data_IF_789811827168
#
_entry.id   IF_789811827168
#
_cell.length_a   1.000
_cell.length_b   1.000
_cell.length_c   1.000
_cell.angle_alpha   90.00
_cell.angle_beta   90.00
_cell.angle_gamma   90.00
#
_symmetry.space_group_name_H-M   'P 1'
#
loop_
_entity.id
_entity.type
_entity.pdbx_description
1 polymer ?
#
# COMPACT_ATOMS: atom_id res chain seq x y z
N UNK A 1 24.72 -22.65 39.36
CA UNK A 1 24.17 -22.93 38.18
C UNK A 1 23.12 -20.99 37.83
N UNK A 2 23.80 -20.63 36.77
CA UNK A 2 23.45 -19.40 36.48
C UNK A 2 22.53 -19.34 35.96
N UNK A 3 21.33 -18.35 36.57
CA UNK A 3 19.48 -18.66 35.72
C UNK A 3 20.04 -17.55 34.94
N UNK A 4 19.92 -17.61 33.16
CA UNK A 4 20.28 -16.31 32.54
C UNK A 4 18.62 -16.34 32.69
N UNK A 5 18.13 -15.50 33.37
CA UNK A 5 17.35 -14.44 33.28
C UNK A 5 17.48 -13.47 32.17
N UNK A 6 17.71 -14.22 31.06
CA UNK A 6 17.84 -13.67 29.62
C UNK A 6 16.38 -12.62 28.99
N UNK A 7 16.39 -11.81 30.12
CA UNK A 7 15.18 -10.16 29.80
C UNK A 7 15.40 -10.07 28.32
N UNK A 8 14.86 -10.79 27.30
CA UNK A 8 15.09 -10.13 26.17
C UNK A 8 14.03 -8.73 25.98
N UNK A 9 15.34 -7.53 25.87
CA UNK A 9 14.47 -6.12 25.45
C UNK A 9 14.08 -6.00 24.53
N UNK A 10 12.94 -5.55 24.24
CA UNK A 10 12.36 -5.46 22.97
C UNK A 10 12.66 -4.26 23.11
N UNK A 11 13.20 -4.03 22.03
CA UNK A 11 13.88 -2.26 21.58
C UNK A 11 12.94 -1.94 20.78
N UNK A 12 11.58 -1.05 21.16
CA UNK A 12 10.38 -0.15 20.86
C UNK A 12 11.24 0.48 19.41
N UNK A 13 10.74 0.37 17.96
CA UNK A 13 11.28 0.87 17.15
C UNK A 13 11.01 2.72 17.52
N UNK A 14 12.05 3.25 16.68
CA UNK A 14 11.88 4.71 16.30
C UNK A 14 10.48 5.13 15.48
N UNK A 15 9.28 6.42 16.07
CA UNK A 15 8.61 6.34 15.03
C UNK A 15 8.85 6.40 13.89
N UNK A 16 10.23 7.16 13.23
CA UNK A 16 10.44 7.51 12.33
C UNK A 16 10.78 6.32 11.45
N UNK A 17 11.20 5.23 12.21
CA UNK A 17 11.39 4.15 11.20
C UNK A 17 10.42 3.46 10.56
N UNK A 18 9.41 3.01 11.70
CA UNK A 18 7.78 3.31 11.32
C UNK A 18 7.26 3.81 9.90
N UNK A 19 7.47 4.65 10.44
CA UNK A 19 6.81 5.83 9.10
C UNK A 19 7.56 5.52 7.78
N UNK A 20 8.80 5.30 7.22
CA UNK A 20 9.38 5.07 6.40
C UNK A 20 9.11 3.60 5.63
N UNK A 21 8.87 2.73 6.75
CA UNK A 21 8.17 1.54 6.64
C UNK A 21 6.56 1.47 6.12
N UNK A 22 6.31 2.00 6.29
CA UNK A 22 4.75 1.70 5.99
C UNK A 22 4.67 2.85 4.18
N UNK A 23 5.13 4.02 4.05
CA UNK A 23 5.32 5.05 3.48
C UNK A 23 5.64 3.79 2.40
N UNK A 24 7.10 3.44 2.12
CA UNK A 24 7.63 2.44 1.12
C UNK A 24 6.56 1.29 1.07
N UNK A 25 5.94 0.75 2.21
CA UNK A 25 4.70 -0.19 1.69
C UNK A 25 3.51 0.68 0.42
N UNK A 26 3.22 1.29 1.42
CA UNK A 26 2.01 2.46 0.28
C UNK A 26 2.27 2.55 -0.99
N UNK A 27 4.01 3.20 -1.26
CA UNK A 27 4.54 3.21 -2.56
C UNK A 27 4.41 2.20 -3.27
N UNK A 28 4.79 1.01 -3.15
CA UNK A 28 5.05 -0.47 -3.73
C UNK A 28 3.84 -1.22 -4.25
N UNK A 29 2.39 -0.84 -3.19
CA UNK A 29 1.24 -1.57 -3.28
C UNK A 29 0.63 -0.70 -4.57
N UNK A 30 0.67 0.61 -4.18
CA UNK A 30 0.53 1.86 -5.08
C UNK A 30 0.83 1.48 -6.94
N UNK A 31 2.56 1.51 -7.08
CA UNK A 31 2.73 1.11 -8.15
C UNK A 31 2.73 -0.18 -9.08
N UNK A 32 2.06 -1.45 -7.88
CA UNK A 32 1.75 -2.37 -8.20
C UNK A 32 0.30 -2.53 -9.00
N UNK A 33 -1.00 -2.14 -8.04
CA UNK A 33 -2.26 -1.95 -8.54
C UNK A 33 -2.05 -1.33 -9.60
N UNK A 34 -1.79 0.01 -10.16
CA UNK A 34 -1.82 1.15 -10.84
C UNK A 34 -1.07 0.08 -11.91
N UNK A 35 -0.02 -0.24 -12.13
CA UNK A 35 -0.12 -0.99 -13.24
C UNK A 35 -0.39 -2.24 -13.87
N UNK A 36 -1.09 -2.86 -12.91
CA UNK A 36 -2.12 -4.29 -12.82
C UNK A 36 -3.58 -3.35 -13.83
N UNK A 37 -3.91 -2.10 -13.47
CA UNK A 37 -5.25 -1.55 -13.95
C UNK A 37 -4.70 -0.83 -14.87
N UNK A 38 -3.62 -0.36 -15.43
CA UNK A 38 -3.47 0.03 -16.68
C UNK A 38 -3.18 -0.94 -17.59
N UNK A 39 -2.72 -2.09 -17.48
CA UNK A 39 -2.30 -2.92 -18.21
C UNK A 39 -3.30 -4.35 -18.40
N UNK A 40 -4.32 -4.15 -17.52
CA UNK A 40 -5.23 -5.15 -17.23
C UNK A 40 -6.40 -4.04 -18.37
N UNK A 41 -6.86 -2.57 -18.49
CA UNK A 41 -7.81 -2.06 -19.18
C UNK A 41 -7.34 -2.37 -20.60
N UNK A 42 -5.96 -2.68 -20.98
CA UNK A 42 -5.13 -2.69 -22.19
C UNK A 42 -5.42 -3.99 -23.23
N UNK A 43 -5.40 -4.85 -22.04
CA UNK A 43 -5.57 -6.91 -22.37
C UNK A 43 -6.94 -6.81 -22.67
N UNK A 44 -7.76 -5.89 -21.70
CA UNK A 44 -9.27 -6.62 -21.61
C UNK A 44 -9.82 -5.97 -23.26
N UNK A 45 -9.17 -4.40 -23.37
CA UNK A 45 -10.17 -3.91 -24.63
C UNK A 45 -9.03 -4.26 -25.94
N UNK A 46 -8.36 -4.72 -25.98
CA UNK A 46 -7.55 -5.37 -27.14
C UNK A 46 -8.08 -6.46 -27.51
N UNK A 47 -8.46 -7.34 -26.22
CA UNK A 47 -8.60 -8.80 -26.43
C UNK A 47 -10.60 -8.99 -27.09
N UNK A 48 -10.97 -7.77 -26.67
CA UNK A 48 -12.62 -7.68 -26.86
C UNK A 48 -12.56 -6.35 -28.62
N UNK A 49 -11.14 -6.33 -28.63
CA UNK A 49 -11.52 -5.61 -29.78
C UNK A 49 -12.63 -4.01 -29.61
N UNK A 50 -12.24 -3.65 -28.50
CA UNK A 50 -13.26 -2.51 -28.06
C UNK A 50 -12.55 -0.88 -28.76
N UNK A 51 -13.26 -0.25 -29.09
CA UNK A 51 -13.03 0.97 -29.94
C UNK A 51 -12.60 2.16 -29.20
N UNK A 52 -11.78 3.01 -29.42
CA UNK A 52 -11.25 4.00 -28.36
C UNK A 52 -11.91 4.59 -27.27
N UNK A 53 -12.89 4.96 -27.54
CA UNK A 53 -14.03 5.21 -26.87
C UNK A 53 -14.55 4.29 -25.46
N UNK A 54 -14.58 3.32 -25.80
CA UNK A 54 -14.28 1.93 -24.64
C UNK A 54 -13.45 2.00 -24.17
N UNK A 55 -12.37 1.95 -24.77
CA UNK A 55 -10.90 1.75 -23.70
C UNK A 55 -10.85 2.46 -22.80
N UNK A 56 -10.70 4.10 -23.40
CA UNK A 56 -10.99 4.97 -22.36
C UNK A 56 -11.78 5.18 -21.07
N UNK A 57 -12.65 4.23 -21.59
CA UNK A 57 -14.02 3.93 -20.01
C UNK A 57 -13.35 3.30 -19.27
N UNK A 58 -13.13 2.13 -19.96
CA UNK A 58 -12.48 0.97 -19.04
C UNK A 58 -11.77 1.42 -18.23
N UNK A 59 -10.64 1.70 -18.79
CA UNK A 59 -9.21 2.57 -18.47
C UNK A 59 -9.82 3.59 -17.16
N UNK A 60 -10.65 4.00 -17.49
CA UNK A 60 -10.82 5.40 -15.77
C UNK A 60 -11.49 4.41 -14.87
N UNK A 61 -12.37 3.15 -15.62
CA UNK A 61 -12.90 2.21 -14.39
C UNK A 61 -12.08 1.64 -14.05
N UNK A 62 -10.90 1.12 -13.86
CA UNK A 62 -10.00 -0.07 -13.40
C UNK A 62 -9.06 1.06 -13.01
N UNK A 63 -8.83 2.29 -13.21
CA UNK A 63 -7.82 3.02 -12.67
C UNK A 63 -8.77 3.36 -11.20
N UNK A 64 -9.77 4.22 -11.86
CA UNK A 64 -10.84 4.44 -10.29
C UNK A 64 -10.72 3.56 -9.48
N UNK A 65 -10.91 2.29 -9.92
CA UNK A 65 -10.77 1.15 -8.67
C UNK A 65 -9.83 0.73 -8.00
N UNK A 66 -8.60 0.79 -9.09
CA UNK A 66 -7.30 0.75 -7.88
C UNK A 66 -6.81 1.95 -7.38
N UNK A 67 -7.45 3.33 -7.74
CA UNK A 67 -6.68 4.19 -6.94
C UNK A 67 -7.87 4.14 -5.09
N UNK A 68 -8.78 3.32 -4.93
CA UNK A 68 -9.92 3.01 -4.11
C UNK A 68 -9.27 1.96 -3.52
N UNK A 69 -8.75 0.67 -4.37
CA UNK A 69 -7.98 -0.13 -3.13
C UNK A 69 -6.24 0.85 -2.63
N UNK A 70 -6.08 1.62 -3.27
CA UNK A 70 -4.82 2.25 -2.80
C UNK A 70 -5.13 3.22 -1.24
N UNK A 71 -6.19 3.65 -1.65
CA UNK A 71 -6.50 4.76 -0.68
C UNK A 71 -7.30 3.88 0.64
N UNK A 72 -7.96 2.76 0.37
CA UNK A 72 -8.37 1.74 1.51
C UNK A 72 -7.01 1.20 2.03
N UNK A 73 -5.62 0.86 1.25
CA UNK A 73 -4.78 0.10 1.93
C UNK A 73 -3.96 1.14 2.79
N UNK A 74 -3.54 2.38 2.36
CA UNK A 74 -3.30 3.42 3.15
C UNK A 74 -4.05 3.55 4.14
N UNK A 75 -5.51 3.91 4.47
CA UNK A 75 -5.98 3.97 5.63
C UNK A 75 -5.62 2.96 6.91
N UNK A 76 -5.61 1.70 6.47
CA UNK A 76 -5.28 0.39 6.90
C UNK A 76 -3.86 0.72 7.41
N UNK A 77 -2.88 1.08 6.54
CA UNK A 77 -1.33 1.17 6.94
C UNK A 77 -1.19 1.95 8.00
N UNK A 78 -1.53 2.96 7.74
CA UNK A 78 -1.25 4.19 9.11
C UNK A 78 -2.53 4.04 10.29
N UNK A 79 -3.42 3.01 10.42
CA UNK A 79 -3.83 2.76 11.38
C UNK A 79 -3.36 1.73 12.20
N UNK A 80 -2.65 0.91 11.80
CA UNK A 80 -1.74 -0.16 12.11
C UNK A 80 -0.37 0.33 12.78
N UNK A 81 0.30 0.92 12.08
CA UNK A 81 1.27 1.46 12.82
C UNK A 81 1.00 3.09 13.64
N UNK A 82 1.96 3.49 14.76
CA UNK A 82 1.15 4.75 15.28
C UNK A 82 2.63 5.33 14.61
N UNK A 83 2.97 5.99 13.29
CA UNK A 83 3.31 7.17 12.84
C UNK A 83 3.66 8.42 13.89
N UNK A 84 3.14 8.61 14.93
CA UNK A 84 3.07 9.69 16.08
C UNK A 84 2.85 9.07 17.26
N UNK A 85 4.41 8.58 17.73
CA UNK A 85 4.30 8.37 19.25
C UNK A 85 4.63 9.59 19.84
N UNK A 86 3.72 10.63 20.56
CA UNK A 86 3.54 11.80 21.31
C UNK A 86 4.55 11.16 22.80
N UNK A 87 6.00 11.07 22.66
CA UNK A 87 6.45 10.70 24.04
C UNK A 87 6.46 11.71 25.52
N UNK A 88 5.35 11.79 26.16
CA UNK A 88 5.16 12.44 27.08
C UNK A 88 5.84 12.37 28.10
N UNK A 89 7.11 12.68 28.54
CA UNK A 89 8.00 12.44 29.86
C UNK A 89 7.20 11.20 30.93
#
# INVERSE_FOLDING_TARGET
MQDRSMTSSKSVPSPRRSAVTVIAAIILVASEVLAAAIAGAWAIAGLLKLGDILFWGLQLVMVGGAMMAIIAFARQAMRVEPVFGSRKR
#
